data_IF_944010406270
#
_entry.id   IF_944010406270
#
_cell.length_a   1.000
_cell.length_b   1.000
_cell.length_c   1.000
_cell.angle_alpha   90.00
_cell.angle_beta   90.00
_cell.angle_gamma   90.00
#
_symmetry.space_group_name_H-M   'P 1'
#
loop_
_entity.id
_entity.type
_entity.pdbx_description
1 polymer ?
#
# COMPACT_ATOMS: atom_id res chain seq x y z
N UNK A 1 -9.98 4.36 -20.23
CA UNK A 1 -10.92 3.12 -19.16
C UNK A 1 -10.13 1.61 -19.13
N UNK A 2 -10.08 1.26 -17.97
CA UNK A 2 -9.83 -0.20 -17.80
C UNK A 2 -11.88 -0.88 -18.54
N UNK A 3 -11.15 -1.81 -19.72
CA UNK A 3 -12.37 -2.34 -19.91
C UNK A 3 -12.94 -3.38 -19.48
N UNK A 4 -11.98 -4.61 -18.82
CA UNK A 4 -12.42 -5.20 -17.87
C UNK A 4 -12.88 -5.24 -16.21
N UNK A 5 -13.56 -5.90 -15.33
CA UNK A 5 -14.65 -5.37 -14.22
C UNK A 5 -13.07 -5.92 -13.34
N UNK A 6 -12.98 -5.30 -12.66
CA UNK A 6 -12.12 -5.37 -11.24
C UNK A 6 -12.75 -6.76 -10.54
N UNK A 7 -12.49 -7.72 -10.64
CA UNK A 7 -12.72 -9.18 -9.78
C UNK A 7 -12.24 -9.23 -8.83
N UNK A 8 -11.35 -8.75 -8.08
CA UNK A 8 -10.63 -9.09 -7.03
C UNK A 8 -10.69 -7.81 -6.05
N UNK A 9 -12.20 -7.34 -6.42
CA UNK A 9 -12.70 -5.94 -5.25
C UNK A 9 -14.10 -6.67 -4.93
N UNK A 10 -14.83 -6.85 -3.72
CA UNK A 10 -15.67 -7.15 -3.15
C UNK A 10 -15.85 -6.31 -2.14
N UNK A 11 -17.37 -5.52 -1.96
CA UNK A 11 -17.80 -4.51 -0.77
C UNK A 11 -18.71 -5.52 -0.13
N UNK A 12 -18.20 -4.98 0.99
CA UNK A 12 -18.77 -5.55 2.34
C UNK A 12 -20.38 -4.87 2.97
N UNK A 13 -21.22 -5.58 3.37
CA UNK A 13 -22.29 -4.76 3.86
C UNK A 13 -21.99 -3.61 4.64
N UNK A 14 -21.22 -3.01 5.54
CA UNK A 14 -20.54 -1.86 5.49
C UNK A 14 -19.97 -0.83 4.73
N UNK A 15 -20.02 -1.32 3.88
CA UNK A 15 -19.62 -0.01 2.49
C UNK A 15 -18.07 -0.27 2.53
N UNK A 16 -17.66 -1.04 3.08
CA UNK A 16 -15.51 -1.66 3.23
C UNK A 16 -15.40 -2.16 1.72
N UNK A 17 -13.68 -1.83 1.16
CA UNK A 17 -13.66 -3.01 0.10
C UNK A 17 -12.74 -3.77 0.46
N UNK A 18 -13.19 -5.42 -0.14
CA UNK A 18 -12.45 -6.34 0.57
C UNK A 18 -11.48 -6.68 -0.55
N UNK A 19 -10.09 -6.87 -0.95
CA UNK A 19 -8.97 -6.98 -1.71
C UNK A 19 -8.90 -8.49 -2.01
N UNK A 20 -9.49 -9.00 -2.60
CA UNK A 20 -9.24 -10.25 -3.32
C UNK A 20 -7.80 -11.00 -3.97
N UNK A 21 -7.74 -11.98 -4.14
CA UNK A 21 -6.90 -12.38 -4.69
C UNK A 21 -5.37 -11.48 -4.99
N UNK A 22 -5.02 -11.15 -3.80
CA UNK A 22 -3.76 -10.35 -3.74
C UNK A 22 -2.22 -11.22 -3.56
N UNK A 23 -2.13 -12.43 -3.58
CA UNK A 23 -1.24 -13.47 -3.90
C UNK A 23 0.12 -13.13 -5.01
N UNK A 24 0.13 -12.40 -5.88
CA UNK A 24 0.66 -12.25 -6.59
C UNK A 24 1.30 -10.65 -6.49
N UNK A 25 0.92 -9.94 -5.41
CA UNK A 25 1.70 -8.85 -4.46
C UNK A 25 3.11 -8.40 -4.63
N UNK A 26 3.62 -8.97 -3.70
CA UNK A 26 5.61 -7.84 -3.10
C UNK A 26 6.16 -9.08 -4.07
N UNK A 27 5.94 -9.59 -4.86
CA UNK A 27 6.90 -10.61 -5.73
C UNK A 27 6.45 -10.15 -7.08
N UNK A 28 5.65 -10.80 -7.48
CA UNK A 28 5.60 -11.05 -8.81
C UNK A 28 4.78 -9.62 -9.48
N UNK A 29 3.96 -9.23 -8.72
CA UNK A 29 3.62 -7.93 -8.67
C UNK A 29 4.34 -6.90 -8.84
N UNK A 30 5.83 -6.77 -8.10
CA UNK A 30 6.45 -5.88 -8.33
C UNK A 30 7.15 -6.01 -9.75
N UNK A 31 7.34 -7.05 -10.76
CA UNK A 31 7.99 -7.47 -11.92
C UNK A 31 7.39 -6.56 -12.99
N UNK A 32 5.81 -6.35 -12.79
CA UNK A 32 4.89 -5.55 -13.76
C UNK A 32 4.73 -3.88 -13.24
N UNK A 33 5.43 -3.11 -12.01
CA UNK A 33 5.70 -2.39 -11.79
C UNK A 33 5.41 -1.53 -12.91
N UNK A 34 6.49 -0.99 -13.90
CA UNK A 34 6.22 0.21 -14.54
C UNK A 34 5.12 -0.13 -15.31
N UNK A 35 4.66 -1.41 -16.02
CA UNK A 35 2.99 -1.35 -16.51
C UNK A 35 1.90 -0.84 -15.96
N UNK A 36 1.93 -0.96 -14.63
CA UNK A 36 0.64 -0.62 -13.36
C UNK A 36 0.81 0.75 -13.22
N UNK A 37 2.40 1.20 -13.12
CA UNK A 37 2.94 2.43 -12.08
C UNK A 37 2.01 3.82 -12.66
N UNK A 38 1.58 3.65 -14.15
CA UNK A 38 0.76 5.00 -14.86
C UNK A 38 -0.72 4.91 -13.96
N UNK A 39 -1.26 3.99 -13.91
CA UNK A 39 -2.90 4.01 -13.25
C UNK A 39 -2.79 3.70 -11.70
N UNK A 40 -1.83 3.55 -10.79
CA UNK A 40 -1.62 3.82 -9.71
C UNK A 40 -1.29 5.35 -9.19
N UNK A 41 -0.01 6.23 -9.80
CA UNK A 41 -0.38 7.49 -9.78
C UNK A 41 -1.29 8.60 -10.73
N UNK A 42 -1.52 7.85 -11.78
CA UNK A 42 -3.17 8.29 -11.80
C UNK A 42 -4.51 8.20 -10.93
N UNK A 43 -4.45 7.38 -9.96
CA UNK A 43 -5.56 7.30 -9.40
C UNK A 43 -4.86 8.45 -7.81
N UNK A 44 -3.36 8.20 -7.56
CA UNK A 44 -3.36 8.51 -6.31
C UNK A 44 -2.79 9.80 -6.51
N UNK A 45 -2.29 10.96 -7.28
CA UNK A 45 -2.35 12.07 -7.85
C UNK A 45 -3.32 12.80 -8.04
N UNK A 46 -4.27 11.81 -8.81
CA UNK A 46 -6.24 12.31 -8.91
C UNK A 46 -6.76 13.10 -7.40
N UNK A 47 -6.22 12.67 -6.67
CA UNK A 47 -7.23 12.72 -4.92
C UNK A 47 -6.24 13.22 -4.09
N UNK A 48 -6.75 14.34 -2.95
CA UNK A 48 -6.33 14.43 -1.72
C UNK A 48 -7.37 13.70 -1.05
N UNK A 49 -7.65 13.16 -0.87
CA UNK A 49 -8.77 12.93 0.44
C UNK A 49 -8.07 11.08 0.60
N UNK A 50 -7.76 11.34 1.98
CA UNK A 50 -7.10 10.30 3.14
C UNK A 50 -8.06 9.50 4.09
N UNK A 51 -8.16 8.81 4.59
CA UNK A 51 -8.29 8.51 6.04
C UNK A 51 -7.03 8.75 6.80
N UNK A 52 -7.15 9.33 8.63
CA UNK A 52 -6.62 10.03 9.02
C UNK A 52 -5.99 9.06 8.93
N UNK A 53 -6.08 7.39 10.04
CA UNK A 53 -5.43 6.96 10.78
C UNK A 53 -4.77 5.75 9.38
N UNK A 54 -5.06 5.80 8.51
CA UNK A 54 -4.06 5.29 7.47
C UNK A 54 -3.13 6.11 7.61
N UNK A 55 -3.12 8.12 7.39
CA UNK A 55 -1.73 9.07 6.61
C UNK A 55 -1.35 8.63 8.09
N UNK A 56 -1.79 8.46 9.44
CA UNK A 56 -0.74 8.34 10.49
C UNK A 56 -0.07 6.95 10.46
N UNK A 57 -0.54 5.76 10.27
CA UNK A 57 0.08 4.65 9.89
C UNK A 57 1.07 4.83 8.60
N UNK A 58 0.69 4.93 7.58
CA UNK A 58 1.46 5.82 6.57
C UNK A 58 2.92 6.27 7.25
N UNK A 59 2.32 7.68 7.33
CA UNK A 59 3.66 8.75 8.31
C UNK A 59 4.82 7.69 9.17
N UNK A 60 4.42 6.69 10.40
CA UNK A 60 4.97 6.30 11.00
C UNK A 60 5.62 4.79 10.46
N UNK A 61 5.34 4.19 9.26
CA UNK A 61 5.70 3.18 8.68
C UNK A 61 7.13 4.07 7.86
N UNK A 62 6.81 4.90 6.90
CA UNK A 62 7.86 5.89 6.63
C UNK A 62 9.24 6.37 7.04
N UNK A 63 8.67 6.60 8.20
CA UNK A 63 9.61 7.35 9.58
C UNK A 63 10.72 6.17 10.56
N UNK A 64 9.79 5.74 10.74
CA UNK A 64 10.23 4.31 11.28
C UNK A 64 11.24 3.13 10.17
N UNK A 65 10.73 3.83 9.04
CA UNK A 65 11.58 2.78 8.59
C UNK A 65 11.49 1.34 8.73
N UNK A 66 10.60 0.47 8.90
CA UNK A 66 10.61 -0.50 9.81
C UNK A 66 9.69 -1.80 9.58
N UNK A 67 9.43 -1.33 8.13
CA UNK A 67 8.00 -2.05 7.37
C UNK A 67 8.51 -3.57 7.28
N UNK A 68 9.92 -3.69 6.69
CA UNK A 68 10.69 -4.90 7.12
C UNK A 68 9.80 -6.01 8.12
N UNK A 69 10.65 -5.19 9.74
CA UNK A 69 10.11 -6.04 10.68
C UNK A 69 8.88 -6.13 10.71
N UNK A 70 7.98 -5.14 10.68
CA UNK A 70 6.96 -5.42 11.21
C UNK A 70 6.06 -6.13 10.07
N UNK A 71 6.08 -6.54 9.42
CA UNK A 71 5.76 -7.37 7.91
C UNK A 71 6.28 -8.90 8.32
N UNK A 72 7.63 -9.11 8.57
CA UNK A 72 8.13 -10.45 8.83
C UNK A 72 7.71 -11.13 9.96
N UNK A 73 6.98 -9.85 11.52
CA UNK A 73 6.45 -10.41 12.38
C UNK A 73 5.27 -10.61 12.53
N UNK A 74 4.59 -10.08 11.70
CA UNK A 74 3.51 -10.24 11.35
C UNK A 74 2.98 -11.54 10.45
N UNK A 75 4.00 -11.91 10.08
CA UNK A 75 3.92 -12.95 8.90
C UNK A 75 4.29 -14.56 9.82
N UNK A 76 5.06 -14.31 10.48
CA UNK A 76 5.58 -15.28 12.04
C UNK A 76 4.49 -15.52 12.92
N UNK A 77 3.50 -14.15 12.97
CA UNK A 77 2.45 -14.47 13.89
C UNK A 77 1.95 -15.32 13.64
N UNK A 78 1.02 -14.76 11.94
CA UNK A 78 -0.06 -15.37 11.78
C UNK A 78 0.30 -16.93 10.75
N UNK A 79 1.17 -16.90 10.77
CA UNK A 79 1.27 -18.44 9.93
C UNK A 79 2.59 -19.11 10.37
N UNK A 80 2.60 -19.59 11.87
CA UNK A 80 3.69 -20.07 12.54
C UNK A 80 4.04 -21.63 11.80
N UNK A 81 5.90 -21.80 12.03
CA UNK A 81 6.41 -22.55 10.88
C UNK A 81 6.33 -22.59 9.49
N UNK A 82 5.64 -21.26 9.22
CA UNK A 82 5.79 -21.58 7.16
C UNK A 82 6.81 -20.89 7.09
N UNK A 83 8.09 -20.57 7.63
CA UNK A 83 9.39 -19.91 7.62
C UNK A 83 10.03 -21.04 6.98
N UNK A 84 9.98 -22.16 7.41
CA UNK A 84 10.72 -24.06 7.21
C UNK A 84 10.53 -23.93 5.87
N UNK A 85 9.08 -23.33 4.90
CA UNK A 85 8.98 -24.03 3.60
C UNK A 85 8.84 -22.68 2.79
N UNK A 86 8.69 -21.48 2.98
CA UNK A 86 8.24 -20.49 2.37
C UNK A 86 9.71 -19.05 2.99
N UNK A 87 10.21 -18.83 2.19
CA UNK A 87 11.29 -17.63 2.39
C UNK A 87 10.90 -16.38 2.85
N UNK A 88 10.87 -15.67 3.56
CA UNK A 88 10.41 -14.34 3.66
C UNK A 88 10.97 -13.48 2.16
N UNK A 89 10.20 -12.50 2.11
CA UNK A 89 10.51 -11.39 1.01
C UNK A 89 12.14 -11.49 0.61
N UNK A 90 12.37 -10.95 -0.48
CA UNK A 90 13.79 -10.41 -0.77
C UNK A 90 13.95 -9.30 -0.61
N UNK A 91 15.14 -8.77 -0.48
CA UNK A 91 15.77 -7.64 -0.25
C UNK A 91 15.31 -6.44 -1.20
N UNK A 92 15.27 -6.70 -2.54
CA UNK A 92 15.13 -6.04 -3.63
C UNK A 92 13.40 -5.28 -3.20
N UNK A 93 12.19 -6.58 -3.28
CA UNK A 93 11.53 -6.37 -2.78
C UNK A 93 11.29 -5.47 -1.73
N UNK A 94 11.48 -5.86 -0.76
CA UNK A 94 11.36 -4.93 0.47
C UNK A 94 12.05 -3.28 0.69
N UNK A 95 12.52 -3.12 -0.32
CA UNK A 95 13.43 -1.76 -1.22
C UNK A 95 12.20 -0.84 -1.32
N UNK A 96 11.79 -2.12 -2.82
CA UNK A 96 10.42 -0.87 -3.66
C UNK A 96 9.28 -1.21 -2.70
N UNK A 97 8.95 -1.63 -1.16
CA UNK A 97 7.87 -1.47 -0.63
C UNK A 97 8.21 0.07 -0.29
N UNK A 98 9.40 -0.11 0.86
CA UNK A 98 10.09 1.28 1.44
C UNK A 98 9.72 2.43 0.62
N UNK A 99 10.26 2.47 -1.00
CA UNK A 99 9.94 3.37 -1.63
C UNK A 99 8.60 3.43 -1.96
N UNK A 100 8.03 2.73 -2.50
CA UNK A 100 6.62 3.28 -2.67
C UNK A 100 5.65 3.24 -1.29
N UNK A 101 5.76 2.97 0.14
CA UNK A 101 5.33 4.10 1.19
C UNK A 101 5.99 5.64 0.98
N UNK A 102 7.48 5.64 0.94
CA UNK A 102 7.54 6.92 0.67
C UNK A 102 7.12 8.23 -0.14
N UNK A 103 7.15 7.18 -1.56
CA UNK A 103 6.11 8.31 -2.93
C UNK A 103 4.55 8.22 -2.35
N UNK A 104 3.91 7.47 -1.52
CA UNK A 104 2.61 7.60 -1.02
C UNK A 104 3.01 9.05 0.02
N UNK A 105 3.70 8.91 0.85
CA UNK A 105 4.13 9.79 2.47
C UNK A 105 4.06 11.33 1.80
N UNK A 106 5.33 11.32 0.56
CA UNK A 106 5.40 12.65 0.30
C UNK A 106 3.75 13.20 -0.84
N UNK A 107 3.08 12.24 -1.69
CA UNK A 107 1.94 12.84 -1.95
C UNK A 107 1.06 13.27 -0.79
N UNK A 108 0.79 12.63 0.13
CA UNK A 108 0.13 13.35 1.52
C UNK A 108 0.84 14.74 1.84
N UNK A 109 2.52 14.88 2.05
CA UNK A 109 2.83 15.90 2.07
C UNK A 109 2.58 16.84 1.20
N UNK A 110 2.54 16.77 -0.20
CA UNK A 110 2.52 17.25 -1.12
C UNK A 110 0.69 18.05 -0.85
N UNK A 111 -0.15 17.37 -0.75
CA UNK A 111 -1.55 17.47 -0.90
C UNK A 111 -1.68 18.83 0.53
N UNK A 112 -1.48 18.25 1.58
CA UNK A 112 -1.44 19.12 2.66
C UNK A 112 -0.55 20.25 2.81
N UNK A 113 0.21 20.90 2.33
CA UNK A 113 0.85 22.30 1.52
C UNK A 113 0.02 22.68 0.58
N UNK A 114 -0.39 22.21 -0.59
CA UNK A 114 -1.78 22.52 -1.48
C UNK A 114 -2.98 23.59 -0.63
N UNK A 115 -3.41 22.19 -0.05
CA UNK A 115 -4.64 22.49 0.77
C UNK A 115 -4.79 22.58 2.04
N UNK A 116 -5.37 23.53 2.71
CA UNK A 116 -5.38 23.37 3.87
C UNK A 116 -5.33 22.76 4.58
N UNK A 117 -4.77 22.13 6.01
CA UNK A 117 -5.01 21.04 6.90
C UNK A 117 -6.49 20.78 7.05
N UNK A 118 -7.48 21.58 7.23
CA UNK A 118 -9.22 21.40 6.67
C UNK A 118 -9.51 20.82 5.88
N UNK A 119 -8.84 21.33 5.01
CA UNK A 119 -9.10 20.67 3.55
C UNK A 119 -8.91 19.23 3.02
N UNK A 120 -7.93 18.83 3.45
CA UNK A 120 -7.92 17.23 3.31
C UNK A 120 -8.77 16.61 4.24
N UNK A 121 -9.36 16.08 3.43
CA UNK A 121 -10.51 15.55 4.35
C UNK A 121 -10.11 14.29 4.97
N UNK A 122 -10.18 13.78 6.29
CA UNK A 122 -10.00 12.87 6.85
C UNK A 122 -11.44 12.45 7.46
N UNK A 123 -11.59 11.38 6.65
CA UNK A 123 -12.86 10.32 6.99
C UNK A 123 -12.02 9.20 7.81
#
# INVERSE_FOLDING_TARGET
MMKQPTHNLAKTPEGLLLFLDNESGLLHGYRLLEKYENFHRALLDGLCIFRKHTVDIVGKLHRDNNVEVVLKQAFMSSDPGMFDWLPFLPEKSVRTLKDRIAHVQQHVRTCKSRFSSSSVFFQ
#
